data_IF_349770488318
#
_entry.id   IF_349770488318
#
_cell.length_a   1.000
_cell.length_b   1.000
_cell.length_c   1.000
_cell.angle_alpha   90.00
_cell.angle_beta   90.00
_cell.angle_gamma   90.00
#
_symmetry.space_group_name_H-M   'P 1'
#
loop_
_entity.id
_entity.type
_entity.pdbx_description
1 polymer ?
#
# COMPACT_ATOMS: atom_id res chain seq x y z
N UNK A 1 14.53 1.13 -32.82
CA UNK A 1 14.76 1.68 -31.71
C UNK A 1 14.05 0.71 -30.39
N UNK A 2 14.14 -0.60 -31.01
CA UNK A 2 13.61 -1.74 -29.45
C UNK A 2 14.24 -2.93 -29.08
N UNK A 3 15.55 -2.43 -28.71
CA UNK A 3 16.80 -3.33 -28.63
C UNK A 3 17.60 -3.48 -27.27
N UNK A 4 16.97 -1.98 -26.68
CA UNK A 4 17.78 -1.86 -25.41
C UNK A 4 16.85 -1.99 -24.16
N UNK A 5 15.97 -3.08 -24.10
CA UNK A 5 15.42 -3.15 -22.30
C UNK A 5 15.64 -4.77 -22.22
N UNK A 6 16.50 -5.31 -22.95
CA UNK A 6 17.37 -6.46 -22.50
C UNK A 6 18.66 -5.78 -21.59
N UNK A 7 18.80 -6.18 -20.39
CA UNK A 7 19.73 -6.53 -19.56
C UNK A 7 19.84 -5.76 -18.46
N UNK A 8 18.46 -6.03 -17.60
CA UNK A 8 18.63 -6.20 -16.14
C UNK A 8 19.14 -7.17 -15.40
N UNK A 9 19.67 -8.26 -16.16
CA UNK A 9 20.31 -9.34 -15.64
C UNK A 9 20.96 -9.10 -14.03
N UNK A 10 19.82 -9.41 -13.29
CA UNK A 10 20.37 -9.32 -11.65
C UNK A 10 19.28 -8.52 -11.04
N UNK A 11 18.25 -8.20 -11.80
CA UNK A 11 17.12 -7.58 -11.01
C UNK A 11 16.32 -8.38 -9.84
N UNK A 12 16.29 -7.57 -8.53
CA UNK A 12 15.58 -8.45 -7.77
C UNK A 12 14.13 -9.03 -7.96
N UNK A 13 14.20 -10.27 -7.73
CA UNK A 13 13.20 -11.63 -7.92
C UNK A 13 12.16 -11.67 -7.00
N UNK A 14 10.72 -11.87 -7.01
CA UNK A 14 9.99 -12.06 -5.51
C UNK A 14 9.47 -13.10 -5.87
N UNK A 15 9.98 -14.26 -6.63
CA UNK A 15 9.54 -15.23 -6.47
C UNK A 15 8.79 -15.83 -5.52
N UNK A 16 7.81 -16.95 -5.30
CA UNK A 16 7.83 -17.40 -3.87
C UNK A 16 6.96 -16.22 -2.53
N UNK A 17 7.20 -14.78 -2.82
CA UNK A 17 6.94 -13.84 -2.12
C UNK A 17 5.24 -13.70 -2.39
N UNK A 18 4.33 -13.02 -1.75
CA UNK A 18 3.05 -12.53 -1.49
C UNK A 18 3.26 -10.94 -1.16
N UNK A 19 2.47 -10.34 -2.20
CA UNK A 19 2.32 -8.46 -2.44
C UNK A 19 1.14 -8.45 -1.74
N UNK A 20 0.53 -7.80 -0.76
CA UNK A 20 -0.61 -7.08 -0.84
C UNK A 20 -0.32 -5.53 -0.64
N UNK A 21 -1.52 -4.87 -1.75
CA UNK A 21 -1.48 -3.40 -2.05
C UNK A 21 -2.53 -2.96 -1.73
N UNK A 22 -3.03 -2.02 -0.82
CA UNK A 22 -4.14 -1.10 -0.54
C UNK A 22 -4.70 -0.14 -1.83
N UNK A 23 -6.15 -0.29 -1.90
CA UNK A 23 -5.95 0.92 -3.23
C UNK A 23 -5.35 0.92 -4.44
N UNK A 24 -5.31 -0.43 -4.87
CA UNK A 24 -4.32 -0.70 -5.93
C UNK A 24 -5.26 -1.19 -7.12
N UNK A 25 -6.34 -1.10 -7.45
CA UNK A 25 -7.34 -1.28 -8.73
C UNK A 25 -7.02 0.32 -9.67
N UNK A 26 -6.03 1.26 -9.31
CA UNK A 26 -5.59 1.99 -10.17
C UNK A 26 -4.71 3.23 -9.94
N UNK A 27 -4.20 3.83 -10.65
CA UNK A 27 -2.94 5.02 -10.16
C UNK A 27 -2.11 4.33 -9.81
N UNK A 28 -1.13 4.80 -8.49
CA UNK A 28 0.01 4.47 -8.24
C UNK A 28 0.43 3.05 -7.65
N UNK A 29 -1.22 2.37 -7.08
CA UNK A 29 -1.06 1.38 -6.60
C UNK A 29 -1.36 0.04 -7.05
N UNK A 30 -2.02 0.35 -8.50
CA UNK A 30 -1.61 -0.66 -9.57
C UNK A 30 -0.48 -0.45 -10.47
N UNK A 31 0.11 0.42 -10.62
CA UNK A 31 1.48 0.24 -11.04
C UNK A 31 2.55 -0.13 -10.11
N UNK A 32 2.42 -0.33 -8.51
CA UNK A 32 3.47 -0.50 -7.82
C UNK A 32 2.41 -2.35 -8.00
N UNK A 33 1.66 -2.47 -8.28
CA UNK A 33 0.88 -3.58 -8.03
C UNK A 33 1.69 -4.65 -9.67
N UNK A 34 1.42 -3.48 -10.69
CA UNK A 34 2.60 -4.27 -11.66
C UNK A 34 3.80 -4.33 -11.76
N UNK A 35 4.97 -3.49 -11.09
CA UNK A 35 5.94 -3.93 -11.18
C UNK A 35 6.32 -4.96 -10.06
N UNK A 36 5.48 -5.61 -9.19
CA UNK A 36 5.97 -6.08 -8.39
C UNK A 36 5.34 -7.62 -8.73
N UNK A 37 4.36 -7.83 -9.77
CA UNK A 37 4.19 -9.17 -10.80
C UNK A 37 4.98 -9.19 -11.76
N UNK A 38 6.00 -8.20 -11.98
CA UNK A 38 6.56 -8.40 -12.98
C UNK A 38 8.18 -9.39 -12.49
N UNK A 39 8.59 -8.59 -11.30
CA UNK A 39 9.52 -9.47 -10.67
C UNK A 39 9.00 -10.39 -9.95
N UNK A 40 7.83 -11.26 -10.45
CA UNK A 40 7.52 -12.51 -9.97
C UNK A 40 6.95 -12.52 -8.59
N UNK A 41 6.28 -11.62 -8.08
CA UNK A 41 5.35 -12.14 -6.89
C UNK A 41 4.16 -12.08 -7.05
N UNK A 42 3.59 -13.28 -6.35
CA UNK A 42 1.80 -13.15 -6.46
C UNK A 42 1.66 -11.75 -5.87
N UNK A 43 0.11 -10.90 -6.56
CA UNK A 43 -0.14 -10.19 -6.46
C UNK A 43 -1.46 -10.00 -5.29
N UNK A 44 -1.96 -9.26 -4.12
CA UNK A 44 -3.36 -9.00 -3.78
C UNK A 44 -3.83 -7.73 -4.01
N UNK A 45 -4.30 -7.72 -5.04
CA UNK A 45 -5.06 -6.37 -5.40
C UNK A 45 -6.34 -6.09 -4.23
N UNK A 46 -6.26 -4.87 -4.01
CA UNK A 46 -7.88 -4.46 -2.93
C UNK A 46 -8.05 -2.66 -3.58
N UNK A 47 -9.50 -2.81 -3.30
CA UNK A 47 -10.08 -1.57 -3.24
C UNK A 47 -11.65 -1.85 -2.36
N UNK A 48 -12.14 -0.89 -1.84
CA UNK A 48 -13.53 -0.57 -1.55
C UNK A 48 -14.64 -1.33 -2.32
N UNK A 49 -14.69 -1.35 -3.48
CA UNK A 49 -15.68 -1.96 -4.06
C UNK A 49 -15.24 -3.13 -4.65
N UNK A 50 -16.36 -4.01 -5.08
CA UNK A 50 -16.56 -5.72 -5.21
C UNK A 50 -17.05 -5.94 -6.48
N UNK A 51 -16.58 -5.31 -7.57
CA UNK A 51 -17.32 -5.37 -9.43
C UNK A 51 -16.10 -6.58 -9.90
N UNK A 52 -17.16 -6.79 -10.62
CA UNK A 52 -16.66 -8.04 -11.71
C UNK A 52 -14.96 -7.56 -12.18
N UNK A 53 -15.39 -6.36 -12.79
CA UNK A 53 -14.19 -5.08 -13.23
C UNK A 53 -13.23 -5.29 -12.67
N UNK A 54 -13.18 -5.22 -11.36
CA UNK A 54 -11.80 -5.32 -10.05
C UNK A 54 -11.07 -6.75 -9.90
N UNK A 55 -11.78 -7.93 -10.30
CA UNK A 55 -11.18 -8.79 -10.23
C UNK A 55 -10.78 -9.51 -11.66
N UNK A 56 -11.17 -9.05 -12.83
CA UNK A 56 -10.64 -9.07 -14.40
C UNK A 56 -9.19 -8.57 -14.00
N UNK A 57 -9.34 -7.08 -14.12
CA UNK A 57 -8.13 -6.60 -13.63
C UNK A 57 -7.10 -7.18 -12.82
N UNK A 58 -7.57 -8.44 -11.95
CA UNK A 58 -6.25 -9.05 -11.12
C UNK A 58 -5.94 -9.75 -12.48
N UNK A 59 -6.78 -10.54 -12.60
CA UNK A 59 -6.75 -11.75 -13.35
C UNK A 59 -5.92 -11.50 -15.10
N UNK A 60 -6.34 -10.26 -15.43
CA UNK A 60 -5.45 -10.11 -16.82
C UNK A 60 -3.90 -9.67 -16.12
N UNK A 61 -3.94 -9.00 -14.71
CA UNK A 61 -2.73 -9.11 -14.46
C UNK A 61 -1.60 -10.23 -14.05
N UNK A 62 -2.23 -10.93 -13.69
CA UNK A 62 -1.31 -12.27 -13.25
C UNK A 62 -1.28 -13.68 -15.01
N UNK A 63 -2.58 -13.02 -16.07
CA UNK A 63 -1.73 -13.57 -16.91
C UNK A 63 -0.71 -13.17 -17.99
N UNK A 64 -1.06 -11.42 -17.62
CA UNK A 64 0.79 -10.53 -18.55
C UNK A 64 2.24 -11.27 -17.81
N UNK A 65 1.85 -11.16 -16.80
CA UNK A 65 3.21 -11.07 -15.71
C UNK A 65 3.44 -12.82 -15.62
N UNK A 66 2.55 -13.80 -15.68
CA UNK A 66 2.44 -15.24 -15.40
C UNK A 66 2.81 -15.75 -14.10
N UNK A 67 1.69 -14.56 -13.28
CA UNK A 67 1.64 -15.22 -11.75
C UNK A 67 0.47 -15.00 -11.00
N UNK A 68 0.32 -15.65 -9.80
CA UNK A 68 -0.86 -15.60 -9.47
C UNK A 68 -1.31 -14.23 -8.84
N UNK A 69 -2.78 -14.04 -9.07
CA UNK A 69 -3.01 -12.10 -8.87
C UNK A 69 -4.16 -12.18 -8.43
N UNK A 70 -5.04 -12.08 -7.18
CA UNK A 70 -6.58 -11.98 -6.98
C UNK A 70 -6.78 -10.59 -6.34
N UNK A 71 -8.03 -10.24 -6.46
CA UNK A 71 -8.45 -8.80 -5.87
C UNK A 71 -9.35 -9.31 -4.62
N UNK A 72 -8.89 -8.61 -3.50
CA UNK A 72 -9.92 -9.10 -2.21
C UNK A 72 -10.53 -7.52 -2.06
N UNK A 73 -11.81 -7.18 -1.81
CA UNK A 73 -12.69 -6.04 -1.30
C UNK A 73 -12.73 -5.83 0.40
N UNK A 74 -12.11 -4.72 0.17
CA UNK A 74 -11.89 -4.32 1.67
C UNK A 74 -12.07 -2.45 1.87
N UNK A 75 -12.78 -2.18 2.74
CA UNK A 75 -12.67 -0.95 3.17
C UNK A 75 -11.83 -0.47 3.95
N UNK A 76 -10.75 0.34 3.50
CA UNK A 76 -9.92 0.88 4.49
C UNK A 76 -10.18 1.88 5.27
N UNK A 77 -11.35 2.25 5.71
CA UNK A 77 -11.56 3.36 6.58
C UNK A 77 -11.98 2.41 7.49
N UNK A 78 -12.17 1.05 7.52
CA UNK A 78 -12.61 0.15 8.74
C UNK A 78 -11.61 -0.58 9.17
N UNK A 79 -11.22 -0.97 10.27
CA UNK A 79 -10.40 -1.37 11.10
C UNK A 79 -10.16 -2.71 11.07
N UNK A 80 -11.43 -3.48 11.17
CA UNK A 80 -12.00 -5.18 11.34
C UNK A 80 -11.35 -5.61 9.59
N UNK A 81 -11.99 -4.76 8.41
CA UNK A 81 -11.95 -5.18 7.30
C UNK A 81 -10.07 -4.58 6.97
N UNK A 82 -9.79 -4.00 6.87
CA UNK A 82 -8.11 -4.05 6.91
C UNK A 82 -7.36 -4.59 7.69
N UNK A 83 -7.82 -5.94 8.62
CA UNK A 83 -7.24 -6.59 9.48
C UNK A 83 -7.73 -7.88 8.50
N UNK A 84 -8.90 -8.09 7.98
CA UNK A 84 -9.64 -9.31 7.32
C UNK A 84 -8.79 -9.56 5.74
N UNK A 85 -8.78 -7.89 5.28
CA UNK A 85 -7.88 -8.44 4.29
C UNK A 85 -6.96 -8.94 3.96
N UNK A 86 -5.81 -8.76 5.64
CA UNK A 86 -4.26 -9.47 5.13
C UNK A 86 -4.55 -11.10 5.59
N UNK A 87 -5.63 -11.40 6.57
CA UNK A 87 -6.17 -12.64 6.68
C UNK A 87 -6.45 -13.27 5.50
N UNK A 88 -7.98 -12.69 4.51
CA UNK A 88 -8.29 -13.25 3.22
C UNK A 88 -7.04 -13.71 2.48
N UNK A 89 -5.95 -12.87 2.53
CA UNK A 89 -4.52 -12.93 1.55
C UNK A 89 -3.99 -14.20 2.05
N UNK A 90 -3.75 -15.09 3.30
CA UNK A 90 -3.28 -16.06 3.65
C UNK A 90 -1.98 -15.23 4.52
N UNK A 91 -1.99 -13.99 5.04
CA UNK A 91 -0.39 -13.53 5.09
C UNK A 91 -0.35 -12.42 4.15
N UNK A 92 1.14 -12.01 3.96
CA UNK A 92 1.71 -11.19 3.30
C UNK A 92 3.51 -10.93 3.43
N UNK A 93 4.15 -10.98 2.53
CA UNK A 93 5.71 -10.66 2.59
C UNK A 93 5.73 -9.33 2.41
N UNK A 94 5.12 -9.09 1.25
CA UNK A 94 5.52 -7.61 1.03
C UNK A 94 4.18 -6.74 1.15
N UNK A 95 3.82 -5.55 2.18
CA UNK A 95 2.82 -4.71 2.42
C UNK A 95 3.44 -3.09 1.47
N UNK A 96 2.36 -3.12 0.91
CA UNK A 96 2.04 -1.73 0.46
C UNK A 96 0.88 -0.95 0.89
N UNK A 97 1.07 -0.28 1.88
CA UNK A 97 -0.17 0.68 2.36
C UNK A 97 -0.24 1.86 1.57
N UNK A 98 -1.21 2.00 0.49
CA UNK A 98 -0.98 2.94 -0.67
C UNK A 98 -2.49 3.76 -0.36
N UNK A 99 -3.73 3.15 0.16
CA UNK A 99 -4.20 3.22 -0.33
C UNK A 99 -4.93 5.19 0.50
N UNK A 100 -5.55 5.73 0.06
CA UNK A 100 -5.68 7.58 0.25
C UNK A 100 -6.60 8.05 -0.32
N UNK A 101 -7.39 9.40 0.41
CA UNK A 101 -8.06 10.08 -0.21
C UNK A 101 -7.79 11.20 0.27
N UNK A 102 -8.15 12.61 0.28
CA UNK A 102 -7.62 13.94 0.11
C UNK A 102 -8.85 14.66 0.05
N UNK A 103 -9.36 16.02 0.59
CA UNK A 103 -10.46 17.07 0.52
C UNK A 103 -9.41 18.47 1.20
N UNK A 104 -9.75 19.03 0.70
CA UNK A 104 -9.01 20.57 0.58
C UNK A 104 -10.48 21.79 1.33
N UNK A 105 -9.87 22.00 2.26
CA UNK A 105 -10.30 23.44 2.83
C UNK A 105 -9.88 24.10 3.93
N UNK A 106 -10.49 25.63 4.11
CA UNK A 106 -9.95 26.22 5.36
C UNK A 106 -9.96 25.26 6.58
N UNK A 107 -9.40 25.63 7.75
CA UNK A 107 -9.44 24.62 8.82
C UNK A 107 -10.38 24.54 9.72
N UNK A 108 -11.21 25.87 9.81
CA UNK A 108 -12.32 26.24 10.54
C UNK A 108 -13.40 25.97 10.18
N UNK A 109 -13.04 25.31 8.11
CA UNK A 109 -14.85 25.26 7.46
C UNK A 109 -14.24 23.52 7.14
N UNK A 110 -13.79 23.05 7.43
CA UNK A 110 -13.06 21.64 7.46
C UNK A 110 -14.39 20.83 8.09
N UNK A 111 -14.52 20.10 6.84
CA UNK A 111 -15.63 19.25 7.80
C UNK A 111 -15.12 17.75 8.45
N UNK A 112 -16.32 17.48 9.95
CA UNK A 112 -15.31 17.20 10.70
C UNK A 112 -15.28 15.31 10.17
N UNK A 113 -16.54 14.86 9.28
CA UNK A 113 -16.59 13.54 8.79
C UNK A 113 -15.24 13.71 7.81
N UNK A 114 -14.94 14.26 6.71
CA UNK A 114 -13.74 14.11 6.04
C UNK A 114 -12.07 13.97 6.37
N UNK A 115 -12.43 14.59 7.86
CA UNK A 115 -11.09 14.90 8.61
C UNK A 115 -10.52 13.21 9.03
N UNK A 116 -12.03 12.82 9.81
CA UNK A 116 -11.95 11.35 10.23
C UNK A 116 -12.12 10.49 8.87
N UNK A 117 -12.54 10.64 8.17
CA UNK A 117 -12.32 9.85 6.78
C UNK A 117 -11.13 9.63 6.17
N UNK A 118 -10.55 10.78 6.39
CA UNK A 118 -9.08 10.93 5.53
C UNK A 118 -7.83 10.55 7.08
N UNK A 119 -7.90 10.33 8.14
CA UNK A 119 -7.05 10.00 9.16
C UNK A 119 -7.56 8.34 9.13
N UNK A 120 -8.70 8.39 9.03
CA UNK A 120 -8.93 6.66 8.95
C UNK A 120 -8.11 5.40 7.52
N UNK A 121 -8.57 5.85 6.82
CA UNK A 121 -7.84 5.84 5.31
C UNK A 121 -6.70 5.94 5.31
N UNK A 122 -5.98 7.11 5.15
CA UNK A 122 -4.49 7.25 4.97
C UNK A 122 -3.63 7.32 6.58
N UNK A 123 -3.73 6.73 7.68
CA UNK A 123 -2.94 6.76 8.69
C UNK A 123 -3.34 5.13 9.17
N UNK A 124 -4.88 5.14 9.80
CA UNK A 124 -5.24 4.19 10.57
C UNK A 124 -5.36 3.01 10.03
N UNK A 125 -5.28 2.65 8.84
CA UNK A 125 -5.55 2.11 7.84
C UNK A 125 -4.37 0.69 7.88
N UNK A 126 -3.01 1.79 7.88
CA UNK A 126 -2.34 1.29 7.89
C UNK A 126 -1.34 0.84 9.14
N UNK A 127 -1.62 1.07 10.20
CA UNK A 127 -1.67 0.45 11.14
C UNK A 127 -2.76 -0.86 11.76
N UNK A 128 -3.83 -0.96 11.21
CA UNK A 128 -4.41 -1.73 10.91
C UNK A 128 -4.02 -2.97 10.06
N UNK A 129 -3.52 -2.66 8.75
CA UNK A 129 -2.47 -3.87 8.06
C UNK A 129 -1.45 -4.35 8.23
N UNK A 130 -0.58 -3.25 9.12
CA UNK A 130 0.84 -3.85 9.64
C UNK A 130 0.66 -3.86 10.56
N UNK A 131 0.18 -4.09 11.66
CA UNK A 131 -0.21 -4.91 12.62
C UNK A 131 -0.70 -6.20 12.84
N UNK A 132 -1.55 -6.53 11.24
CA UNK A 132 -2.06 -7.92 11.08
C UNK A 132 -0.99 -8.77 10.69
N UNK A 133 -0.11 -7.90 9.45
CA UNK A 133 0.52 -8.49 8.76
C UNK A 133 1.98 -9.29 9.64
N UNK A 134 2.65 -8.21 10.18
CA UNK A 134 3.73 -8.67 11.22
C UNK A 134 3.90 -9.70 12.06
N UNK A 135 2.94 -10.10 12.47
CA UNK A 135 3.13 -11.45 13.03
C UNK A 135 3.81 -12.96 12.32
N UNK A 136 2.86 -12.68 10.57
CA UNK A 136 3.32 -13.70 9.80
C UNK A 136 4.97 -13.31 9.25
N UNK A 137 5.29 -12.34 9.10
CA UNK A 137 6.45 -11.67 9.02
C UNK A 137 7.40 -12.16 9.58
N UNK A 138 7.24 -11.92 11.11
CA UNK A 138 8.12 -12.36 12.08
C UNK A 138 8.34 -14.18 12.35
N UNK A 139 7.53 -14.44 12.36
CA UNK A 139 7.54 -16.29 11.95
C UNK A 139 8.62 -16.66 10.79
N UNK A 140 8.48 -15.89 9.45
CA UNK A 140 9.33 -16.15 7.94
C UNK A 140 10.59 -15.59 8.18
N UNK A 141 10.98 -14.87 9.30
CA UNK A 141 12.44 -13.79 10.01
C UNK A 141 12.20 -12.92 8.23
N UNK A 142 11.61 -12.90 7.99
CA UNK A 142 11.22 -11.97 6.28
C UNK A 142 10.01 -10.82 6.09
N UNK A 143 10.10 -9.33 5.69
CA UNK A 143 8.78 -9.11 5.68
C UNK A 143 9.55 -7.29 5.01
N UNK A 144 8.69 -6.61 4.06
CA UNK A 144 8.78 -5.65 3.87
C UNK A 144 7.57 -4.91 3.48
N UNK A 145 7.47 -3.94 4.37
CA UNK A 145 6.21 -2.62 4.64
C UNK A 145 6.51 -1.48 4.02
N UNK A 146 5.87 -0.92 3.23
CA UNK A 146 6.18 0.18 2.52
C UNK A 146 4.67 1.31 2.60
N UNK A 147 4.93 2.39 3.28
CA UNK A 147 3.76 3.22 3.26
C UNK A 147 3.99 4.30 2.31
N UNK A 148 2.87 4.47 1.26
CA UNK A 148 3.06 5.70 0.22
C UNK A 148 2.36 6.97 1.16
N UNK A 149 3.53 7.39 1.47
CA UNK A 149 3.04 8.69 2.28
C UNK A 149 2.94 10.05 0.99
N UNK A 150 3.35 10.96 0.89
CA UNK A 150 3.54 12.19 0.35
C UNK A 150 5.04 13.00 0.56
N UNK A 151 5.36 13.99 -0.06
CA UNK A 151 5.99 15.25 0.06
C UNK A 151 5.13 15.68 0.89
N UNK A 152 4.09 16.14 1.24
CA UNK A 152 3.04 16.48 2.64
C UNK A 152 3.14 15.63 3.67
N UNK A 153 3.90 14.53 3.85
CA UNK A 153 4.82 14.26 4.95
C UNK A 153 5.67 14.29 5.73
N UNK A 154 6.15 15.44 4.79
CA UNK A 154 7.72 16.10 5.12
C UNK A 154 7.61 18.14 5.35
N UNK A 155 6.30 18.02 4.53
CA UNK A 155 6.30 19.82 4.68
C UNK A 155 4.82 20.09 4.42
N UNK A 156 4.58 21.01 4.15
CA UNK A 156 2.89 21.89 4.50
C UNK A 156 2.49 22.32 3.64
N UNK A 157 1.14 22.36 3.50
CA UNK A 157 0.57 22.89 2.58
C UNK A 157 -1.09 23.70 2.63
N UNK A 158 -1.44 24.66 3.00
CA UNK A 158 -2.38 25.25 3.17
C UNK A 158 -3.96 24.56 2.61
N UNK A 159 -4.61 24.37 3.06
CA UNK A 159 -6.24 23.76 2.95
C UNK A 159 -6.25 22.37 2.71
N UNK A 160 -5.02 22.12 3.48
CA UNK A 160 -4.25 20.18 3.76
C UNK A 160 -4.54 20.00 5.06
N UNK A 161 -5.25 19.88 5.87
CA UNK A 161 -4.83 19.90 7.40
C UNK A 161 -4.88 18.22 7.76
N UNK A 162 -5.98 17.78 7.13
CA UNK A 162 -6.18 16.27 7.76
C UNK A 162 -5.26 15.60 6.71
N UNK A 163 -4.89 15.60 5.59
CA UNK A 163 -3.81 15.13 4.78
C UNK A 163 -2.11 14.85 4.90
N UNK A 164 -2.25 15.98 5.81
CA UNK A 164 -0.90 16.28 6.08
C UNK A 164 -0.35 15.73 7.63
N UNK A 165 -1.75 16.35 8.09
CA UNK A 165 -1.60 15.47 9.62
C UNK A 165 -1.59 13.90 9.52
N UNK A 166 -1.96 13.32 8.50
CA UNK A 166 -2.06 11.42 8.41
C UNK A 166 -0.74 10.90 7.36
N UNK A 167 -0.28 11.59 6.30
CA UNK A 167 1.06 11.65 5.94
C UNK A 167 2.05 12.09 6.59
N UNK A 168 2.11 12.60 7.70
CA UNK A 168 3.00 12.95 8.50
C UNK A 168 3.34 11.92 9.53
N UNK A 169 2.00 11.58 10.38
CA UNK A 169 1.54 10.44 11.53
C UNK A 169 2.19 8.97 10.41
N UNK A 170 2.27 8.81 9.07
CA UNK A 170 2.43 7.91 8.54
C UNK A 170 3.79 7.89 8.19
N UNK A 171 4.89 8.51 8.14
CA UNK A 171 6.71 8.76 8.34
C UNK A 171 6.52 8.17 9.99
N UNK A 172 5.51 9.31 10.70
CA UNK A 172 6.18 8.72 11.67
C UNK A 172 5.66 6.87 12.36
N UNK A 173 4.88 6.35 11.83
CA UNK A 173 4.39 5.03 11.94
C UNK A 173 5.72 3.94 11.17
N UNK A 174 6.23 4.62 10.20
CA UNK A 174 7.11 3.83 9.34
C UNK A 174 8.48 3.86 10.35
N UNK A 175 8.38 4.80 10.74
CA UNK A 175 9.97 5.07 11.60
C UNK A 175 10.02 3.76 13.32
N UNK A 176 8.68 3.91 13.80
CA UNK A 176 8.37 3.45 14.58
C UNK A 176 8.45 1.86 14.43
N UNK A 177 7.42 1.09 13.26
CA UNK A 177 7.69 -0.01 12.91
C UNK A 177 9.17 -0.44 12.59
N UNK A 178 9.72 0.30 11.94
CA UNK A 178 11.30 0.04 11.45
C UNK A 178 11.95 -0.42 12.78
N UNK A 179 11.99 0.44 13.62
CA UNK A 179 12.76 0.60 14.75
C UNK A 179 12.03 -0.93 15.43
N UNK A 180 11.17 -1.30 15.70
CA UNK A 180 10.57 -2.53 16.37
C UNK A 180 11.03 -3.83 15.94
N UNK A 181 11.15 -3.44 14.47
CA UNK A 181 11.27 -4.96 13.30
C UNK A 181 13.25 -4.98 13.60
N UNK A 182 13.87 -4.09 13.78
CA UNK A 182 15.64 -3.99 13.47
C UNK A 182 15.95 -5.44 14.13
N UNK A 183 16.85 -5.91 13.42
CA UNK A 183 17.17 -7.58 13.01
C UNK A 183 16.19 -8.51 12.85
N UNK A 184 15.00 -8.17 12.70
CA UNK A 184 13.88 -9.38 12.60
C UNK A 184 14.17 -9.66 10.52
N UNK A 185 14.54 -9.33 9.72
CA UNK A 185 14.95 -9.56 8.50
C UNK A 185 13.55 -8.61 7.89
N UNK A 186 13.20 -7.72 8.73
CA UNK A 186 11.68 -6.84 8.15
C UNK A 186 12.14 -5.49 8.30
N UNK A 187 11.60 -5.14 7.07
CA UNK A 187 11.80 -3.27 6.55
C UNK A 187 10.65 -2.47 6.91
N UNK A 188 10.36 -1.06 7.32
CA UNK A 188 9.17 -0.39 6.92
C UNK A 188 10.10 0.60 6.50
N UNK A 189 9.35 1.18 5.10
CA UNK A 189 9.81 2.28 4.28
C UNK A 189 8.22 3.03 4.42
N UNK A 190 8.61 4.59 4.50
CA UNK A 190 7.75 5.85 3.93
C UNK A 190 8.20 5.97 2.66
N UNK A 191 7.47 6.03 1.13
CA UNK A 191 7.91 6.73 0.27
C UNK A 191 7.12 7.83 0.19
N UNK A 192 7.47 9.22 -0.07
CA UNK A 192 7.11 10.63 -0.30
C UNK A 192 7.10 11.24 -1.52
N UNK A 193 5.90 10.85 -2.64
CA UNK A 193 6.29 10.93 -3.72
C UNK A 193 5.45 12.65 -3.99
N UNK A 194 6.13 13.17 -4.82
CA UNK A 194 5.58 14.15 -5.17
C UNK A 194 3.92 14.48 -6.06
N UNK A 195 4.18 15.07 -7.19
CA UNK A 195 3.13 15.05 -8.15
C UNK A 195 3.36 14.18 -9.00
N UNK A 196 2.25 13.30 -9.39
CA UNK A 196 2.71 11.42 -10.39
C UNK A 196 1.27 11.85 -11.05
N UNK A 197 1.99 11.95 -12.43
CA UNK A 197 0.68 11.80 -13.21
C UNK A 197 0.06 10.02 -13.45
N UNK A 198 -1.02 10.19 -12.76
CA UNK A 198 -1.86 8.78 -12.54
C UNK A 198 -3.07 8.59 -13.72
#
# INVERSE_FOLDING_TARGET
>A
MLSQMQHLEGGMTFHGKRAVITGSNSGIGLGVAESLAAAGAEVILNSFTDRPEDHDLAKDLGARHGVTARYIAADMSKGAECRALIEKAGGCDILVNNAGIQFVAPIEEFPVEKWNAILAINLTSAFHTTAAALPGMRKKGWGRVVNIASAHGLTASPFKSAYIAAKHGLVGLSKTVALETAGQGITCNAICPGYVLT
#
